data_IF_380550771964
#
_entry.id   IF_380550771964
#
_cell.length_a   1.000
_cell.length_b   1.000
_cell.length_c   1.000
_cell.angle_alpha   90.00
_cell.angle_beta   90.00
_cell.angle_gamma   90.00
#
_symmetry.space_group_name_H-M   'P 1'
#
loop_
_entity.id
_entity.type
_entity.pdbx_description
1 polymer ?
#
# COMPACT_ATOMS: atom_id res chain seq x y z
N UNK A 1 64.02 -29.56 11.71
CA UNK A 1 63.40 -29.94 12.62
C UNK A 1 62.23 -29.14 13.31
N UNK A 2 60.90 -29.13 13.04
CA UNK A 2 59.64 -28.41 13.71
C UNK A 2 59.63 -26.82 12.89
N UNK A 3 58.27 -26.47 12.80
CA UNK A 3 57.65 -26.54 12.52
C UNK A 3 56.56 -25.69 11.64
N UNK A 4 55.46 -26.95 10.93
CA UNK A 4 54.49 -26.29 10.35
C UNK A 4 53.93 -24.77 10.79
N UNK A 5 53.92 -23.68 9.83
CA UNK A 5 53.27 -22.98 9.84
C UNK A 5 52.10 -22.86 9.17
N UNK A 6 51.02 -23.61 9.02
CA UNK A 6 49.76 -23.56 8.24
C UNK A 6 49.08 -22.75 8.34
N UNK A 7 49.10 -21.48 7.48
CA UNK A 7 48.16 -20.06 8.00
C UNK A 7 46.62 -20.58 7.65
N UNK A 8 45.89 -21.14 8.72
CA UNK A 8 44.22 -21.39 8.49
C UNK A 8 43.78 -19.57 8.26
N UNK A 9 43.80 -19.40 6.68
CA UNK A 9 43.18 -18.56 5.97
C UNK A 9 41.58 -18.80 5.76
N UNK A 10 40.71 -18.72 7.19
CA UNK A 10 39.66 -18.93 7.27
C UNK A 10 38.98 -18.17 6.39
N UNK A 11 38.82 -18.61 5.13
CA UNK A 11 37.62 -17.85 4.10
C UNK A 11 36.02 -17.53 4.58
N UNK A 12 35.88 -16.41 5.27
CA UNK A 12 34.69 -15.96 5.68
C UNK A 12 34.34 -15.38 4.57
N UNK A 13 33.64 -16.51 3.53
CA UNK A 13 32.91 -16.26 2.86
C UNK A 13 31.74 -15.61 3.17
N UNK A 14 31.10 -13.50 2.94
CA UNK A 14 30.03 -13.35 3.40
C UNK A 14 29.26 -14.17 2.66
N UNK A 15 28.14 -14.97 3.73
CA UNK A 15 26.96 -15.36 3.23
C UNK A 15 26.19 -14.03 2.94
N UNK A 16 25.75 -13.41 1.56
CA UNK A 16 25.08 -12.51 1.88
C UNK A 16 24.29 -13.47 1.27
N UNK A 17 22.94 -13.05 2.19
CA UNK A 17 21.28 -13.29 2.71
C UNK A 17 20.91 -12.19 1.38
N UNK A 18 20.69 -13.08 -0.08
CA UNK A 18 19.84 -13.06 -0.90
C UNK A 18 18.63 -12.11 -0.34
N UNK A 19 18.07 -11.39 0.26
CA UNK A 19 16.84 -11.15 0.39
C UNK A 19 15.90 -11.26 -0.65
N UNK A 20 15.51 -12.39 -0.74
CA UNK A 20 14.26 -12.70 -2.06
C UNK A 20 13.30 -11.62 -1.77
N UNK A 21 13.38 -10.60 -2.46
CA UNK A 21 12.26 -10.00 -2.62
C UNK A 21 11.67 -10.41 -3.48
N UNK A 22 10.33 -10.38 -3.58
CA UNK A 22 8.79 -10.88 -4.98
C UNK A 22 9.23 -10.43 -6.04
N UNK A 23 9.13 -11.04 -7.16
CA UNK A 23 9.39 -10.50 -8.43
C UNK A 23 8.22 -9.99 -9.35
N UNK A 24 7.75 -9.00 -9.80
CA UNK A 24 6.86 -8.59 -10.41
C UNK A 24 7.50 -7.92 -12.49
N UNK A 25 7.25 -8.94 -12.88
CA UNK A 25 6.62 -10.04 -13.12
C UNK A 25 7.11 -10.97 -12.04
N UNK A 26 5.95 -12.49 -11.64
CA UNK A 26 6.46 -12.77 -11.27
C UNK A 26 6.89 -14.40 -12.18
N UNK A 27 7.98 -15.04 -11.69
CA UNK A 27 8.03 -16.17 -13.00
C UNK A 27 6.65 -17.60 -13.16
N UNK A 28 6.24 -17.85 -12.46
CA UNK A 28 4.78 -18.09 -12.44
C UNK A 28 3.56 -16.66 -12.75
N UNK A 29 3.12 -16.87 -14.30
CA UNK A 29 2.04 -16.09 -14.65
C UNK A 29 0.47 -16.35 -13.94
N UNK A 30 0.27 -17.29 -13.17
CA UNK A 30 -0.58 -17.64 -12.39
C UNK A 30 -0.90 -16.71 -11.19
N UNK A 31 -0.12 -16.13 -10.84
CA UNK A 31 0.60 -15.26 -9.74
C UNK A 31 0.28 -13.66 -9.93
N UNK A 32 -0.33 -13.49 -11.27
CA UNK A 32 -0.29 -12.02 -11.89
C UNK A 32 -1.95 -11.81 -12.16
N UNK A 33 -2.07 -10.54 -11.32
CA UNK A 33 -3.64 -10.06 -11.45
C UNK A 33 -3.84 -9.63 -12.59
N UNK A 34 -4.58 -10.04 -13.49
CA UNK A 34 -5.09 -9.45 -14.96
C UNK A 34 -5.67 -8.39 -15.09
N UNK A 35 -5.78 -6.85 -15.16
CA UNK A 35 -6.47 -5.90 -14.79
C UNK A 35 -7.21 -5.69 -15.65
N UNK A 36 -8.89 -6.12 -15.40
CA UNK A 36 -9.94 -5.70 -16.69
C UNK A 36 -10.40 -4.23 -16.33
N UNK A 37 -10.07 -3.32 -16.98
CA UNK A 37 -10.43 -1.98 -16.75
C UNK A 37 -12.28 -1.95 -17.28
N UNK A 38 -12.73 -1.42 -16.42
CA UNK A 38 -14.49 -1.07 -16.18
C UNK A 38 -14.18 0.53 -17.23
N UNK A 39 -15.04 0.48 -18.29
CA UNK A 39 -15.22 1.69 -18.67
C UNK A 39 -16.23 2.85 -17.67
N UNK A 40 -16.15 3.99 -17.93
CA UNK A 40 -15.98 4.82 -16.73
C UNK A 40 -17.70 5.34 -16.82
N UNK A 41 -18.54 5.22 -17.79
CA UNK A 41 -19.85 5.49 -17.74
C UNK A 41 -20.75 3.76 -17.33
N UNK A 42 -19.82 2.89 -16.57
CA UNK A 42 -20.31 1.57 -15.87
C UNK A 42 -19.69 1.38 -14.55
N UNK A 43 -19.43 2.62 -14.26
CA UNK A 43 -18.71 2.77 -12.68
C UNK A 43 -19.84 2.62 -11.84
N UNK A 44 -19.46 1.70 -10.86
CA UNK A 44 -20.55 1.49 -9.40
C UNK A 44 -20.30 3.04 -8.41
N UNK A 45 -21.16 3.78 -8.46
CA UNK A 45 -21.29 5.12 -7.99
C UNK A 45 -21.73 5.18 -6.41
N UNK A 46 -21.97 3.74 -6.19
CA UNK A 46 -22.54 3.06 -4.70
C UNK A 46 -21.36 3.23 -3.93
N UNK A 47 -21.22 3.83 -2.56
CA UNK A 47 -20.46 3.77 -1.33
C UNK A 47 -20.37 1.98 -1.05
N UNK A 48 -19.09 1.23 -1.14
CA UNK A 48 -18.73 -0.12 -0.54
C UNK A 48 -17.48 -0.55 0.16
N UNK A 49 -17.74 -1.40 1.06
CA UNK A 49 -16.64 -1.67 2.64
C UNK A 49 -15.38 -2.24 1.56
N UNK A 50 -14.28 -1.59 1.51
CA UNK A 50 -13.19 -2.73 1.49
C UNK A 50 -13.50 -4.34 1.56
N UNK A 51 -14.13 -4.63 2.50
CA UNK A 51 -14.63 -6.24 2.95
C UNK A 51 -15.50 -6.64 1.85
N UNK A 52 -15.89 -5.99 0.73
CA UNK A 52 -17.36 -6.10 -0.03
C UNK A 52 -16.67 -6.94 -1.22
N UNK A 53 -16.55 -8.05 -0.94
CA UNK A 53 -16.22 -9.00 -2.32
C UNK A 53 -17.17 -8.72 -3.29
N UNK A 54 -15.55 -8.63 -4.28
CA UNK A 54 -16.85 -7.99 -5.94
C UNK A 54 -17.35 -7.30 -6.40
N UNK A 55 -17.22 -5.92 -5.19
CA UNK A 55 -17.75 -4.89 -5.60
C UNK A 55 -16.34 -3.75 -6.32
N UNK A 56 -16.69 -3.08 -7.28
CA UNK A 56 -15.85 -2.32 -7.66
C UNK A 56 -16.53 -0.53 -7.84
N UNK A 57 -16.48 0.18 -7.22
CA UNK A 57 -17.05 1.51 -6.44
C UNK A 57 -15.73 1.98 -7.76
N UNK A 58 -16.28 3.39 -8.39
CA UNK A 58 -15.47 3.82 -9.00
C UNK A 58 -14.93 3.12 -10.18
N UNK A 59 -14.60 1.71 -10.60
CA UNK A 59 -14.03 1.17 -11.46
C UNK A 59 -13.22 0.51 -10.59
N UNK A 60 -12.60 1.21 -9.30
CA UNK A 60 -11.34 0.38 -8.34
C UNK A 60 -11.94 -1.35 -8.49
N UNK A 61 -10.34 -1.96 -8.35
CA UNK A 61 -10.22 -3.30 -7.79
C UNK A 61 -9.52 -3.90 -7.06
N UNK A 62 -9.46 -4.79 -5.42
CA UNK A 62 -9.38 -4.42 -4.26
C UNK A 62 -8.13 -5.58 -4.36
N UNK A 63 -6.81 -5.19 -3.68
CA UNK A 63 -6.12 -6.08 -2.88
C UNK A 63 -5.58 -5.95 -1.53
N UNK A 64 -4.95 -7.04 -1.25
CA UNK A 64 -3.96 -7.19 0.22
C UNK A 64 -2.52 -6.88 -0.06
N UNK A 65 -1.65 -6.31 0.49
CA UNK A 65 -0.56 -6.53 0.77
C UNK A 65 -0.40 -6.99 2.03
N UNK A 66 0.05 -8.12 2.45
CA UNK A 66 0.50 -9.25 3.45
C UNK A 66 1.87 -8.68 4.57
N UNK A 67 1.51 -8.24 5.44
CA UNK A 67 2.67 -8.04 6.32
C UNK A 67 3.83 -9.35 6.53
N UNK A 68 5.04 -8.62 6.52
CA UNK A 68 6.22 -9.98 6.58
C UNK A 68 5.84 -11.11 5.67
N UNK A 69 5.53 -10.85 4.23
CA UNK A 69 5.26 -11.40 3.24
C UNK A 69 5.43 -11.03 1.95
N UNK A 70 6.90 -11.08 1.70
CA UNK A 70 7.46 -9.56 0.33
C UNK A 70 7.30 -10.52 -0.89
N UNK A 71 7.11 -11.58 -0.52
CA UNK A 71 7.38 -13.07 -2.27
C UNK A 71 5.47 -12.77 -2.13
N UNK A 72 4.16 -11.96 -1.45
CA UNK A 72 3.45 -12.45 -2.23
C UNK A 72 2.73 -11.11 -2.19
N UNK A 73 3.88 -9.75 -3.02
CA UNK A 73 3.46 -8.68 -3.08
C UNK A 73 1.94 -8.70 -4.17
N UNK A 74 0.88 -8.19 -4.16
CA UNK A 74 0.23 -7.67 -5.18
C UNK A 74 0.46 -7.52 -6.65
N UNK A 75 1.00 -8.21 -7.72
CA UNK A 75 1.48 -7.88 -8.65
C UNK A 75 0.06 -8.25 -10.01
N UNK A 76 -0.04 -6.49 -10.32
CA UNK A 76 -0.62 -6.33 -11.26
C UNK A 76 -0.27 -6.26 -12.70
N UNK A 77 -1.37 -6.57 -13.67
CA UNK A 77 -0.84 -6.43 -15.05
C UNK A 77 -1.26 -6.32 -16.15
N UNK A 78 -1.21 -4.86 -16.85
CA UNK A 78 -2.41 -4.23 -18.21
C UNK A 78 -1.43 -4.12 -18.97
N UNK A 79 -2.43 -4.73 -20.37
CA UNK A 79 -1.82 -4.89 -21.85
C UNK A 79 -2.20 -3.76 -22.26
N UNK A 80 -1.83 -3.04 -23.54
CA UNK A 80 -2.60 -2.30 -25.13
C UNK A 80 -2.29 -0.52 -24.36
N UNK A 81 -1.52 -0.67 -23.73
CA UNK A 81 -0.63 0.51 -23.14
C UNK A 81 0.12 1.62 -23.94
N UNK A 82 0.95 0.81 -25.37
CA UNK A 82 1.69 1.25 -26.00
C UNK A 82 1.26 2.81 -26.06
N UNK A 83 2.02 4.04 -26.29
CA UNK A 83 1.69 5.40 -26.18
C UNK A 83 0.81 5.93 -25.89
N UNK A 84 0.45 5.37 -24.81
CA UNK A 84 -0.94 5.68 -24.03
C UNK A 84 -0.31 6.39 -22.58
N UNK A 85 -1.48 7.48 -22.14
CA UNK A 85 -1.73 7.65 -20.37
C UNK A 85 -1.75 6.50 -19.55
N UNK A 86 -1.34 5.99 -18.39
CA UNK A 86 -1.63 5.65 -17.46
C UNK A 86 -2.27 5.94 -16.66
N UNK A 87 -3.54 6.32 -16.26
CA UNK A 87 -3.71 6.45 -14.33
C UNK A 87 -3.52 5.60 -13.56
N UNK A 88 -2.99 5.39 -12.63
CA UNK A 88 -2.08 4.80 -11.36
C UNK A 88 -3.15 5.51 -9.77
N UNK A 89 -4.47 4.77 -9.66
CA UNK A 89 -4.53 4.87 -8.34
C UNK A 89 -4.80 4.26 -7.18
N UNK A 90 -4.65 4.07 -6.05
CA UNK A 90 -5.16 3.41 -4.96
C UNK A 90 -5.34 4.38 -3.52
N UNK A 91 -6.42 3.78 -2.64
CA UNK A 91 -6.94 3.82 -1.37
C UNK A 91 -6.74 2.62 -0.27
N UNK A 92 -5.81 3.31 0.66
CA UNK A 92 -5.76 1.89 1.71
C UNK A 92 -6.70 2.44 2.93
N UNK A 93 -7.33 0.93 2.95
CA UNK A 93 -7.93 0.84 4.64
C UNK A 93 -7.69 -0.14 5.52
N UNK A 94 -6.62 0.13 6.62
CA UNK A 94 -7.22 1.64 7.20
C UNK A 94 -6.02 2.56 6.39
N UNK A 95 -5.88 3.31 6.27
CA UNK A 95 -5.27 4.66 5.79
C UNK A 95 -3.39 4.37 6.01
N UNK A 96 -2.75 3.82 5.49
CA UNK A 96 -1.47 3.30 5.81
C UNK A 96 -0.24 3.98 4.64
N UNK A 97 1.04 4.01 4.61
CA UNK A 97 1.81 4.20 3.46
C UNK A 97 2.20 2.80 2.57
N UNK A 98 1.50 2.85 1.18
CA UNK A 98 1.52 2.36 -0.06
C UNK A 98 2.67 2.67 -1.15
N UNK A 99 3.30 1.79 -1.47
CA UNK A 99 3.83 2.30 -2.91
C UNK A 99 3.42 1.07 -4.04
N UNK A 100 4.15 1.96 -5.07
CA UNK A 100 3.72 1.55 -6.36
C UNK A 100 5.47 0.84 -6.96
N UNK A 101 5.14 -0.09 -7.30
CA UNK A 101 6.67 0.15 -8.45
C UNK A 101 6.37 -0.96 -9.70
N UNK A 102 6.76 0.02 -10.85
CA UNK A 102 6.74 -0.58 -12.20
C UNK A 102 7.59 -1.66 -12.57
N UNK A 103 7.41 -2.28 -13.92
CA UNK A 103 8.70 -2.68 -14.65
C UNK A 103 10.14 -2.38 -14.62
N UNK A 104 10.40 -0.94 -14.86
CA UNK A 104 11.63 0.06 -14.69
C UNK A 104 11.71 -0.28 -13.53
N UNK A 105 11.41 0.05 -12.68
CA UNK A 105 11.92 0.04 -10.88
C UNK A 105 11.71 1.50 -10.59
N UNK A 106 10.65 2.43 -11.25
CA UNK A 106 10.66 3.58 -10.67
C UNK A 106 9.12 3.27 -9.58
N UNK A 107 9.72 3.20 -8.65
CA UNK A 107 8.81 3.89 -7.38
C UNK A 107 8.42 4.99 -6.83
N UNK A 108 6.82 5.39 -6.76
CA UNK A 108 6.42 6.02 -6.37
C UNK A 108 5.58 5.62 -4.67
N UNK A 109 5.26 6.15 -3.86
CA UNK A 109 4.59 5.70 -2.87
C UNK A 109 3.84 7.05 -2.37
N UNK A 110 2.06 7.05 -1.45
CA UNK A 110 1.65 7.73 -0.89
C UNK A 110 2.35 8.45 0.22
N UNK A 111 1.94 9.76 0.26
CA UNK A 111 2.62 10.34 1.25
C UNK A 111 2.18 9.91 2.62
N UNK A 112 2.59 10.27 4.15
CA UNK A 112 2.30 9.19 5.16
C UNK A 112 1.66 9.45 5.48
N UNK A 113 0.78 8.60 5.87
CA UNK A 113 -0.60 8.62 6.53
C UNK A 113 -1.68 9.04 5.89
N UNK A 114 -1.79 9.40 4.57
CA UNK A 114 -2.97 9.47 3.69
C UNK A 114 -3.83 8.40 3.25
N UNK A 115 -2.71 7.47 2.95
CA UNK A 115 -3.25 5.69 2.43
C UNK A 115 -3.79 6.22 0.60
N UNK A 116 -3.76 7.49 0.21
CA UNK A 116 -4.29 7.76 -0.86
C UNK A 116 -3.15 8.32 -1.84
N UNK A 117 -3.24 7.67 -3.21
CA UNK A 117 -2.31 8.14 -4.58
C UNK A 117 -2.89 8.18 -5.76
N UNK A 118 -2.49 8.97 -6.37
CA UNK A 118 -3.03 9.61 -7.83
C UNK A 118 -1.78 10.25 -8.42
N UNK A 119 -1.05 8.88 -9.45
CA UNK A 119 -0.56 9.18 -10.82
C UNK A 119 -0.60 9.14 -11.88
N UNK A 120 -0.53 9.96 -13.15
CA UNK A 120 -0.61 10.17 -14.71
C UNK A 120 0.13 9.91 -15.27
N UNK A 121 0.78 9.28 -16.47
CA UNK A 121 2.01 8.98 -16.89
C UNK A 121 1.96 8.31 -18.05
N UNK A 122 2.77 8.92 -19.29
CA UNK A 122 2.89 7.91 -20.58
C UNK A 122 3.90 6.69 -20.35
N UNK A 123 2.75 5.90 -20.63
CA UNK A 123 3.16 4.41 -20.63
C UNK A 123 4.89 4.07 -22.03
N UNK A 124 5.76 3.57 -21.72
CA UNK A 124 6.78 3.46 -22.49
C UNK A 124 6.58 1.87 -23.31
N UNK A 125 6.28 1.33 -23.12
CA UNK A 125 5.33 -0.26 -23.09
C UNK A 125 4.54 -0.63 -23.15
N UNK A 126 4.08 -1.82 -24.44
CA UNK A 126 2.77 -2.43 -24.27
C UNK A 126 1.84 -3.16 -23.19
N UNK A 127 2.99 -3.42 -22.58
CA UNK A 127 2.40 -4.33 -21.45
C UNK A 127 3.14 -3.79 -20.07
N UNK A 128 2.44 -3.40 -19.12
CA UNK A 128 3.17 -2.82 -17.80
C UNK A 128 2.91 -4.14 -16.72
N UNK A 129 3.53 -3.73 -15.63
CA UNK A 129 3.44 -4.69 -14.80
C UNK A 129 3.35 -3.71 -13.48
N UNK A 130 2.66 -3.82 -12.16
CA UNK A 130 2.72 -3.09 -11.40
C UNK A 130 2.47 -3.49 -9.75
N UNK A 131 3.77 -3.18 -9.48
CA UNK A 131 3.63 -4.36 -7.77
C UNK A 131 3.52 -2.87 -6.97
N UNK A 132 2.44 -3.60 -5.50
CA UNK A 132 1.97 -2.82 -4.52
C UNK A 132 3.14 -3.43 -3.63
N UNK A 133 3.45 -2.26 -2.73
CA UNK A 133 4.29 -3.29 -1.45
C UNK A 133 4.20 -1.72 -0.45
N UNK A 134 4.27 -2.13 0.79
CA UNK A 134 4.93 -0.84 2.00
C UNK A 134 6.47 -1.08 2.38
N UNK A 135 7.20 0.11 2.25
CA UNK A 135 8.65 0.11 2.05
C UNK A 135 9.22 0.38 3.21
N UNK A 136 8.33 0.75 4.78
CA UNK A 136 8.72 0.50 5.75
C UNK A 136 7.22 0.98 6.77
N UNK A 137 6.98 0.47 7.64
CA UNK A 137 6.82 0.99 9.09
C UNK A 137 5.41 0.21 9.11
N UNK A 138 4.88 -0.62 8.35
CA UNK A 138 3.34 -1.09 8.49
C UNK A 138 3.61 -2.71 9.14
N UNK A 139 2.85 -2.87 10.12
CA UNK A 139 2.74 -4.34 10.84
C UNK A 139 2.02 -5.16 10.64
N UNK A 140 0.97 -4.72 9.93
CA UNK A 140 -0.30 -5.24 9.62
C UNK A 140 -0.54 -5.54 8.03
N UNK A 141 -1.46 -6.26 7.90
CA UNK A 141 -1.67 -6.63 6.36
C UNK A 141 -2.43 -5.04 6.03
N UNK A 142 -2.07 -4.58 4.54
CA UNK A 142 -2.77 -3.21 4.32
C UNK A 142 -3.76 -3.74 3.26
N UNK A 143 -5.02 -3.50 3.34
CA UNK A 143 -6.37 -3.66 2.67
C UNK A 143 -5.95 -2.49 1.55
N UNK A 144 -6.52 -2.57 0.50
CA UNK A 144 -6.73 -1.29 -0.20
C UNK A 144 -7.48 -1.62 -1.60
N UNK A 145 -8.04 -0.51 -2.06
CA UNK A 145 -8.52 -0.10 -3.54
C UNK A 145 -7.31 0.43 -4.54
N UNK A 146 -7.33 -0.19 -5.69
CA UNK A 146 -6.51 0.52 -6.59
C UNK A 146 -7.44 0.42 -7.88
N UNK A 147 -6.88 1.57 -8.87
CA UNK A 147 -7.62 1.47 -10.04
C UNK A 147 -5.97 1.97 -11.13
N UNK A 148 -6.29 0.99 -12.28
CA UNK A 148 -5.35 1.22 -13.44
C UNK A 148 -6.24 1.44 -14.57
N UNK A 149 -6.02 3.02 -15.56
CA UNK A 149 -6.74 3.19 -16.33
C UNK A 149 -5.91 3.72 -17.63
N UNK A 150 -6.45 2.91 -18.95
CA UNK A 150 -5.45 3.60 -19.97
C UNK A 150 -6.11 4.97 -20.93
N UNK A 151 -5.15 5.94 -20.72
CA UNK A 151 -5.98 7.23 -21.25
C UNK A 151 -6.20 6.70 -23.35
N UNK A 152 -6.59 7.98 -23.75
CA UNK A 152 -6.64 7.68 -25.74
C UNK A 152 -5.25 7.40 -26.67
N UNK A 153 -6.03 7.04 -27.37
CA UNK A 153 -4.54 6.67 -28.18
C UNK A 153 -3.82 7.97 -28.99
N UNK A 154 -2.88 8.38 -28.88
CA UNK A 154 -2.30 9.52 -29.68
C UNK A 154 -2.94 10.31 -30.80
N UNK A 155 -4.29 9.57 -31.60
CA UNK A 155 -4.97 10.08 -32.69
C UNK A 155 -6.14 9.99 -32.19
N UNK A 156 -6.66 9.97 -30.74
CA UNK A 156 -7.72 10.43 -30.53
C UNK A 156 -7.50 11.58 -29.18
N UNK A 157 -6.24 11.31 -28.96
CA UNK A 157 -6.21 12.91 -28.06
C UNK A 157 -4.85 13.50 -28.41
N UNK A 158 -4.68 13.80 -29.29
CA UNK A 158 -2.99 14.67 -29.97
C UNK A 158 -2.82 15.93 -28.75
N UNK A 159 -3.31 16.25 -28.06
CA UNK A 159 -2.70 17.53 -27.10
C UNK A 159 -2.36 16.81 -25.81
N UNK A 160 -2.71 15.66 -25.75
CA UNK A 160 -2.26 14.65 -24.41
C UNK A 160 -2.85 14.95 -22.93
N UNK A 161 -4.18 15.69 -22.88
CA UNK A 161 -4.60 16.73 -22.05
C UNK A 161 -5.31 15.31 -21.08
N UNK A 162 -5.42 14.08 -21.41
CA UNK A 162 -6.06 13.15 -21.13
C UNK A 162 -6.25 12.95 -19.33
N UNK A 163 -4.43 13.20 -18.94
CA UNK A 163 -4.44 13.17 -17.39
C UNK A 163 -5.13 14.30 -16.72
N UNK A 164 -5.75 15.45 -17.34
CA UNK A 164 -6.10 16.73 -16.67
C UNK A 164 -7.79 17.02 -16.63
N UNK A 165 -8.51 16.13 -17.66
CA UNK A 165 -10.05 16.05 -17.41
C UNK A 165 -9.92 14.63 -16.39
N UNK A 166 -9.28 14.25 -15.96
CA UNK A 166 -9.54 12.74 -14.93
C UNK A 166 -10.17 13.34 -13.83
N UNK A 167 -11.35 12.63 -13.45
CA UNK A 167 -11.50 12.75 -12.43
C UNK A 167 -11.11 11.97 -11.24
N UNK A 168 -10.44 12.71 -9.91
CA UNK A 168 -9.78 11.90 -8.73
C UNK A 168 -10.60 11.79 -7.98
N UNK A 169 -11.97 10.93 -7.89
CA UNK A 169 -13.07 10.46 -7.08
C UNK A 169 -12.16 9.25 -6.87
N UNK A 170 -12.25 9.21 -5.10
CA UNK A 170 -11.99 7.79 -4.41
C UNK A 170 -13.05 7.05 -4.13
N UNK A 171 -12.95 6.08 -3.98
CA UNK A 171 -13.89 4.84 -3.03
C UNK A 171 -14.26 6.13 -1.44
N UNK A 172 -14.15 5.80 -0.87
CA UNK A 172 -13.79 7.16 0.35
C UNK A 172 -14.57 8.38 -0.11
N UNK A 173 -14.60 9.22 -1.38
CA UNK A 173 -15.50 10.18 -1.74
C UNK A 173 -17.03 10.05 -1.92
N UNK A 174 -17.50 8.70 -2.10
CA UNK A 174 -18.60 8.04 -2.10
C UNK A 174 -19.06 7.83 -0.43
N UNK A 175 -18.54 7.60 0.42
CA UNK A 175 -18.94 7.97 1.74
C UNK A 175 -20.52 9.24 1.91
N UNK A 176 -19.84 9.64 1.01
CA UNK A 176 -20.78 11.62 1.48
C UNK A 176 -22.14 11.10 1.65
N UNK A 177 -22.58 11.65 3.05
CA UNK A 177 -23.67 11.62 3.53
C UNK A 177 -24.38 12.79 3.14
N UNK A 178 -25.96 12.17 2.63
CA UNK A 178 -26.71 12.70 2.20
C UNK A 178 -26.64 14.67 2.62
N UNK A 179 -26.88 15.71 2.20
CA UNK A 179 -26.77 17.38 2.67
C UNK A 179 -28.16 17.06 3.98
N UNK A 180 -29.30 16.26 3.73
CA UNK A 180 -30.38 16.47 4.42
C UNK A 180 -30.58 15.43 5.59
N UNK A 181 -29.07 14.48 5.65
CA UNK A 181 -28.68 13.39 6.80
C UNK A 181 -29.03 13.86 8.46
N UNK A 182 -30.23 13.79 9.38
CA UNK A 182 -30.60 14.13 10.43
C UNK A 182 -29.65 14.15 11.53
N UNK A 183 -28.72 15.78 11.09
CA UNK A 183 -27.80 15.43 12.73
C UNK A 183 -28.67 15.47 13.83
N UNK A 184 -28.71 13.95 14.26
CA UNK A 184 -29.28 13.81 15.96
C UNK A 184 -28.37 15.04 16.62
N UNK A 185 -28.44 15.93 17.04
CA UNK A 185 -28.09 16.56 17.70
C UNK A 185 -27.67 15.91 19.28
N UNK A 186 -26.45 15.95 19.29
CA UNK A 186 -25.76 15.19 20.29
C UNK A 186 -26.54 16.11 21.74
N UNK A 187 -26.81 14.80 22.32
CA UNK A 187 -27.48 14.99 23.81
C UNK A 187 -26.32 15.28 24.48
N UNK A 188 -26.80 16.65 24.45
CA UNK A 188 -25.39 17.13 25.57
C UNK A 188 -25.90 16.59 27.14
N UNK A 189 -25.01 14.93 27.43
CA UNK A 189 -25.46 14.88 28.50
C UNK A 189 -25.27 16.25 29.78
N UNK A 190 -26.99 16.03 30.28
CA UNK A 190 -27.38 16.95 31.43
C UNK A 190 -25.89 17.02 32.49
N UNK A 191 -25.30 17.69 32.89
CA UNK A 191 -24.59 18.34 33.99
C UNK A 191 -24.74 17.71 35.21
N UNK A 192 -25.24 16.40 35.50
CA UNK A 192 -25.67 16.04 36.96
C UNK A 192 -25.03 14.77 37.73
N UNK A 193 -24.39 15.69 38.62
CA UNK A 193 -23.68 14.81 40.11
C UNK A 193 -22.55 14.11 39.63
N UNK A 194 -21.44 13.96 40.01
CA UNK A 194 -20.07 14.13 40.90
C UNK A 194 -20.40 12.51 41.43
N UNK A 195 -19.08 11.87 41.99
CA UNK A 195 -18.62 10.84 42.58
C UNK A 195 -17.95 9.67 41.60
N UNK A 196 -16.92 8.93 41.57
CA UNK A 196 -15.89 9.20 42.81
C UNK A 196 -14.56 8.75 42.12
N UNK A 197 -13.19 9.56 42.64
CA UNK A 197 -11.73 9.44 41.99
C UNK A 197 -11.38 8.23 43.04
N UNK A 198 -11.07 7.47 42.32
CA UNK A 198 -10.61 6.06 43.08
C UNK A 198 -9.28 6.30 42.57
N UNK A 199 -8.19 5.93 44.15
CA UNK A 199 -6.70 6.47 43.76
C UNK A 199 -6.34 4.78 44.43
N UNK A 200 -5.79 4.49 42.74
CA UNK A 200 -4.91 2.72 42.39
C UNK A 200 -4.41 2.98 41.37
N UNK A 201 -2.91 2.80 40.96
CA UNK A 201 -2.06 2.43 41.34
C UNK A 201 -0.38 2.63 41.65
N UNK A 202 0.22 3.51 41.62
CA UNK A 202 1.36 4.33 40.75
C UNK A 202 2.59 3.09 41.30
N UNK A 203 2.72 1.93 40.96
CA UNK A 203 4.04 1.22 41.75
C UNK A 203 3.92 -0.46 40.75
N UNK A 204 5.02 -0.58 40.26
CA UNK A 204 6.00 -1.58 39.36
C UNK A 204 6.07 -0.99 38.56
N UNK A 205 7.27 -0.22 37.98
CA UNK A 205 7.97 -0.63 37.02
C UNK A 205 9.53 0.21 37.15
N UNK A 206 10.13 0.26 38.25
CA UNK A 206 11.20 0.69 38.25
C UNK A 206 12.43 -0.48 38.95
N UNK A 207 11.98 -1.60 38.10
CA UNK A 207 13.37 -2.60 38.62
C UNK A 207 13.65 -3.45 37.33
N UNK A 208 14.21 -2.87 36.27
CA UNK A 208 14.41 -3.45 35.22
C UNK A 208 15.69 -2.72 34.78
N UNK A 209 16.30 -1.46 35.21
CA UNK A 209 17.67 -1.15 34.88
C UNK A 209 18.76 -1.45 35.50
N UNK A 210 19.24 -2.67 36.55
CA UNK A 210 20.33 -3.13 37.09
C UNK A 210 21.14 -4.15 36.62
N UNK A 211 20.47 -4.89 35.65
CA UNK A 211 21.52 -6.60 34.90
C UNK A 211 22.40 -6.20 34.01
N UNK A 212 22.38 -5.16 33.51
CA UNK A 212 23.29 -4.72 31.93
C UNK A 212 25.21 -4.29 32.43
N UNK A 213 25.18 -3.94 33.64
CA UNK A 213 26.51 -3.40 34.56
C UNK A 213 27.23 -4.23 34.79
N UNK A 214 27.00 -5.53 34.57
CA UNK A 214 27.95 -6.84 35.33
C UNK A 214 28.67 -7.49 34.71
N UNK A 215 29.03 -6.88 33.10
CA UNK A 215 29.58 -7.86 31.78
C UNK A 215 30.70 -7.13 31.52
N UNK A 216 30.64 -5.75 32.09
CA UNK A 216 32.60 -5.16 31.38
C UNK A 216 33.40 -5.10 32.35
N UNK A 217 33.81 -6.16 32.64
CA UNK A 217 35.07 -6.37 33.70
C UNK A 217 35.14 -7.77 33.88
N UNK A 218 35.82 -8.23 32.30
CA UNK A 218 36.55 -9.25 32.66
C UNK A 218 37.29 -9.20 31.39
#
# INVERSE_FOLDING_TARGET
MYKSFLALLLNCAPLYFTLVCGKCPPDDPSQVIEYVAIPEDQYDRNFSSISDIGKRPLGFDRAVWYYNNPDENPCVKITGASQRRIEIMFETHPSSRLCVKDQDSQTQCSDAGTGSFYDCRKSTQDTLYFEFFCNQGEEYDVRFWYRLVLGDLPADDPEDMWCEDRDQESPANLLRLEPDFPIQDATTPSPDTALTLCPTSLLVFALSGLACLALVRL
#
